data_IF_119101606953
#
_entry.id   IF_119101606953
#
_cell.length_a   1.000
_cell.length_b   1.000
_cell.length_c   1.000
_cell.angle_alpha   90.00
_cell.angle_beta   90.00
_cell.angle_gamma   90.00
#
_symmetry.space_group_name_H-M   'P 1'
#
loop_
_entity.id
_entity.type
_entity.pdbx_description
1 polymer ?
#
# COMPACT_ATOMS: atom_id res chain seq x y z
N UNK A 1 13.59 16.69 -24.61
CA UNK A 1 12.10 17.39 -25.03
C UNK A 1 11.88 18.63 -23.35
N UNK A 2 12.06 18.48 -22.06
CA UNK A 2 11.92 19.64 -21.40
C UNK A 2 13.28 20.56 -21.59
N UNK A 3 14.97 19.93 -21.21
CA UNK A 3 15.87 20.55 -21.41
C UNK A 3 16.08 21.22 -22.89
N UNK A 4 15.22 21.09 -23.72
CA UNK A 4 15.00 22.12 -25.18
C UNK A 4 14.14 23.17 -25.31
N UNK A 5 13.42 23.30 -24.26
CA UNK A 5 12.51 24.31 -24.19
C UNK A 5 13.31 25.53 -23.61
N UNK A 6 12.92 26.71 -24.93
CA UNK A 6 13.19 27.99 -24.47
C UNK A 6 12.20 28.82 -23.57
N UNK A 7 13.32 29.36 -22.54
CA UNK A 7 12.92 29.82 -21.42
C UNK A 7 13.79 29.81 -19.38
N UNK A 8 12.92 30.09 -18.68
CA UNK A 8 13.23 29.37 -17.50
C UNK A 8 12.58 28.46 -17.02
N UNK A 9 13.36 26.97 -16.31
CA UNK A 9 12.82 25.98 -16.93
C UNK A 9 13.07 25.48 -15.32
N UNK A 10 11.23 25.59 -14.17
CA UNK A 10 11.46 24.93 -13.02
C UNK A 10 11.05 23.84 -13.28
N UNK A 11 11.55 22.49 -12.38
CA UNK A 11 11.05 21.29 -11.82
C UNK A 11 10.58 21.62 -10.38
N UNK A 12 9.28 21.18 -10.04
CA UNK A 12 9.11 20.81 -8.84
C UNK A 12 8.44 19.27 -8.85
N UNK A 13 8.69 18.80 -7.49
CA UNK A 13 8.33 17.84 -6.99
C UNK A 13 8.65 17.22 -5.87
N UNK A 14 8.34 16.12 -5.72
CA UNK A 14 9.16 14.73 -4.20
C UNK A 14 9.09 13.91 -4.15
N UNK A 15 10.78 13.86 -4.59
CA UNK A 15 11.44 12.38 -4.76
C UNK A 15 11.19 11.01 -3.55
N UNK A 16 10.68 11.47 -2.57
CA UNK A 16 9.94 10.80 -1.54
C UNK A 16 8.68 9.87 -1.67
N UNK A 17 8.01 10.89 -2.95
CA UNK A 17 6.70 10.59 -3.40
C UNK A 17 6.61 9.62 -4.29
N UNK A 18 7.98 9.14 -5.69
CA UNK A 18 8.36 8.13 -6.38
C UNK A 18 7.54 7.26 -5.71
N UNK A 19 6.32 6.64 -6.07
CA UNK A 19 5.87 5.11 -5.77
C UNK A 19 5.62 4.19 -7.45
N UNK A 20 5.86 4.90 -8.39
CA UNK A 20 5.09 3.92 -9.95
C UNK A 20 6.57 3.43 -10.24
N UNK A 21 7.89 3.38 -9.86
CA UNK A 21 8.97 2.50 -10.22
C UNK A 21 8.43 1.32 -10.68
N UNK A 22 7.88 0.20 -10.29
CA UNK A 22 7.09 -1.14 -11.01
C UNK A 22 6.38 -0.76 -12.41
N UNK A 23 6.11 0.71 -13.22
CA UNK A 23 5.62 0.80 -14.18
C UNK A 23 6.55 1.44 -15.05
N UNK A 24 7.89 1.51 -14.59
CA UNK A 24 9.37 2.10 -15.38
C UNK A 24 9.50 3.46 -15.27
N UNK A 25 8.74 3.99 -14.01
CA UNK A 25 8.78 5.53 -13.38
C UNK A 25 10.45 5.90 -13.11
N UNK A 26 10.62 6.66 -13.57
CA UNK A 26 12.11 7.52 -13.00
C UNK A 26 12.10 8.71 -12.68
N UNK A 27 12.66 8.59 -11.30
CA UNK A 27 12.78 10.12 -10.85
C UNK A 27 13.44 10.94 -11.40
N UNK A 28 12.95 11.80 -12.85
CA UNK A 28 13.35 12.74 -13.38
C UNK A 28 13.85 13.95 -12.14
N UNK A 29 13.74 14.40 -11.42
CA UNK A 29 14.06 15.42 -10.14
C UNK A 29 15.57 15.10 -9.94
N UNK A 30 16.26 13.94 -9.94
CA UNK A 30 17.75 13.68 -9.56
C UNK A 30 18.29 13.68 -11.04
N UNK A 31 17.39 13.85 -11.96
CA UNK A 31 18.37 13.51 -13.51
C UNK A 31 18.98 15.26 -14.10
N UNK A 32 18.30 16.04 -13.40
CA UNK A 32 18.65 17.66 -13.76
C UNK A 32 20.39 18.09 -13.06
N UNK A 33 20.63 18.84 -13.21
CA UNK A 33 21.55 19.78 -12.11
C UNK A 33 21.13 21.25 -12.08
N UNK A 34 20.06 21.54 -11.89
CA UNK A 34 19.36 22.58 -11.05
C UNK A 34 19.56 23.14 -9.77
N UNK A 35 19.97 24.29 -9.65
CA UNK A 35 19.62 24.66 -8.42
C UNK A 35 18.47 24.35 -7.56
N UNK A 36 18.95 24.06 -6.25
CA UNK A 36 17.68 23.34 -5.32
C UNK A 36 17.38 23.94 -4.72
N UNK A 37 16.33 24.25 -4.07
CA UNK A 37 15.30 24.97 -3.23
C UNK A 37 14.34 23.98 -2.54
N UNK A 38 13.92 24.03 -1.42
CA UNK A 38 13.54 23.47 -0.17
C UNK A 38 11.95 24.15 -0.25
N UNK A 39 10.82 22.96 0.14
CA UNK A 39 9.81 23.81 0.27
C UNK A 39 9.26 22.58 1.45
N UNK A 40 9.38 23.37 2.66
CA UNK A 40 9.50 21.97 4.08
C UNK A 40 7.95 22.01 4.56
N UNK A 41 7.28 23.36 4.04
CA UNK A 41 5.58 23.85 4.94
C UNK A 41 4.88 22.98 4.11
N UNK A 42 4.04 22.28 4.79
CA UNK A 42 2.64 21.42 4.30
C UNK A 42 1.22 21.88 4.65
N UNK A 43 0.84 22.25 4.11
CA UNK A 43 -0.49 23.04 4.35
C UNK A 43 -2.13 21.87 4.69
N UNK A 44 -1.97 20.53 4.27
CA UNK A 44 -2.14 19.90 4.62
C UNK A 44 -2.89 19.19 5.83
N UNK A 45 -1.78 18.95 6.82
CA UNK A 45 -1.66 18.64 7.59
C UNK A 45 -1.03 19.13 8.93
N UNK A 46 -1.18 18.92 10.44
CA UNK A 46 -0.48 19.36 11.24
C UNK A 46 0.61 18.74 11.68
N UNK A 47 1.42 19.54 12.45
CA UNK A 47 2.65 19.21 12.89
C UNK A 47 2.66 17.42 13.47
N UNK A 48 1.62 16.89 13.88
CA UNK A 48 1.56 15.50 14.43
C UNK A 48 1.83 14.55 12.96
N UNK A 49 1.12 14.97 11.88
CA UNK A 49 1.47 14.17 10.80
C UNK A 49 2.45 14.13 10.32
N UNK A 50 3.08 15.51 9.94
CA UNK A 50 4.39 15.80 9.65
C UNK A 50 5.63 15.01 10.40
N UNK A 51 4.87 14.88 12.01
CA UNK A 51 6.26 14.02 12.80
C UNK A 51 5.99 12.53 12.14
N UNK A 52 4.81 11.72 11.94
CA UNK A 52 4.49 10.29 11.48
C UNK A 52 5.27 10.31 9.66
N UNK A 53 5.24 11.46 9.33
CA UNK A 53 5.61 11.53 8.13
C UNK A 53 7.75 11.31 7.81
N UNK A 54 8.10 12.11 8.08
CA UNK A 54 9.15 12.16 9.25
C UNK A 54 9.77 10.73 9.86
N UNK A 55 9.18 9.92 10.47
CA UNK A 55 9.61 8.59 11.10
C UNK A 55 9.58 7.39 9.99
N UNK A 56 8.69 7.99 8.96
CA UNK A 56 8.66 6.67 7.82
C UNK A 56 9.72 7.56 6.85
N UNK A 57 10.08 8.20 6.37
CA UNK A 57 11.06 8.88 5.83
C UNK A 57 12.36 8.08 6.76
N UNK A 58 12.93 8.50 7.71
CA UNK A 58 13.68 7.87 8.27
C UNK A 58 14.24 6.01 8.26
N UNK A 59 13.12 5.37 8.11
CA UNK A 59 13.39 4.13 8.30
C UNK A 59 14.51 4.03 7.06
N UNK A 60 14.47 5.00 5.62
CA UNK A 60 15.67 4.98 5.17
C UNK A 60 16.85 5.09 5.29
N UNK A 61 16.88 5.28 6.67
CA UNK A 61 18.84 5.26 7.55
C UNK A 61 19.16 4.18 7.92
N UNK A 62 18.28 3.11 8.15
CA UNK A 62 18.22 1.86 8.13
C UNK A 62 18.96 1.12 6.85
N UNK A 63 18.38 1.99 5.55
CA UNK A 63 19.06 1.28 4.23
C UNK A 63 20.63 2.11 4.13
N UNK A 64 21.10 3.22 5.20
CA UNK A 64 22.44 3.81 4.78
C UNK A 64 21.94 4.68 3.72
N UNK A 65 20.85 5.23 3.49
CA UNK A 65 20.12 6.52 2.89
C UNK A 65 20.11 7.61 3.67
N UNK A 66 20.91 8.53 3.24
CA UNK A 66 20.67 9.71 4.25
C UNK A 66 19.39 10.88 3.76
N UNK A 67 18.76 11.21 4.66
CA UNK A 67 18.10 12.08 4.70
C UNK A 67 17.75 13.46 5.33
N UNK A 68 18.92 13.87 5.68
CA UNK A 68 19.65 15.07 6.30
C UNK A 68 19.02 16.24 5.64
N UNK A 69 18.79 16.32 4.47
CA UNK A 69 18.33 17.53 3.71
C UNK A 69 16.97 17.55 3.89
N UNK A 70 15.87 16.84 3.83
CA UNK A 70 15.09 16.44 3.86
C UNK A 70 13.88 16.99 5.30
N UNK A 71 12.96 17.78 5.02
CA UNK A 71 12.25 18.21 6.20
C UNK A 71 10.72 18.72 5.58
N UNK A 72 9.61 18.27 6.61
CA UNK A 72 8.40 18.28 6.76
C UNK A 72 8.07 19.21 7.89
N UNK A 73 6.93 20.13 7.53
CA UNK A 73 6.49 20.94 9.08
C UNK A 73 5.31 21.42 8.60
N UNK A 74 4.19 20.53 9.30
CA UNK A 74 2.77 20.36 9.30
C UNK A 74 2.11 22.53 9.47
N UNK A 75 1.69 22.95 8.34
CA UNK A 75 1.28 23.90 8.57
C UNK A 75 -0.45 23.97 8.45
N UNK A 76 -0.92 22.91 8.38
CA UNK A 76 -2.39 22.93 7.74
C UNK A 76 -3.51 23.18 9.42
N UNK A 77 -4.89 23.03 9.11
CA UNK A 77 -5.76 23.40 9.88
C UNK A 77 -5.45 22.86 11.15
N UNK A 78 -5.73 21.08 11.03
CA UNK A 78 -5.29 20.35 12.20
C UNK A 78 -6.76 20.11 13.25
N UNK A 79 -7.92 20.73 12.30
CA UNK A 79 -9.09 20.72 13.48
C UNK A 79 -10.04 19.71 12.70
N UNK A 80 -11.05 19.41 14.02
CA UNK A 80 -12.20 18.82 13.08
C UNK A 80 -13.38 19.44 12.46
N UNK A 81 -13.72 18.46 11.40
CA UNK A 81 -15.06 19.10 10.17
C UNK A 81 -16.43 18.40 11.16
N UNK A 82 -17.31 19.00 11.49
CA UNK A 82 -18.35 18.19 11.62
C UNK A 82 -18.87 16.72 11.25
N UNK A 83 -18.72 16.79 9.58
CA UNK A 83 -18.52 15.64 9.36
C UNK A 83 -17.19 15.06 8.58
N UNK A 84 -16.68 14.44 8.96
CA UNK A 84 -15.12 13.78 8.45
C UNK A 84 -15.10 12.57 7.51
N UNK A 85 -14.48 12.45 6.01
CA UNK A 85 -14.21 11.88 5.19
C UNK A 85 -13.57 10.92 5.98
N UNK A 86 -13.62 9.30 6.36
CA UNK A 86 -12.97 8.30 6.72
C UNK A 86 -12.18 7.60 5.62
N UNK A 87 -10.91 7.53 5.71
CA UNK A 87 -9.97 6.29 4.47
C UNK A 87 -9.42 5.36 5.32
N UNK A 88 -9.74 4.41 4.97
CA UNK A 88 -8.74 3.22 4.72
C UNK A 88 -7.74 2.96 3.73
N UNK A 89 -6.21 3.04 4.27
CA UNK A 89 -5.27 3.06 3.33
C UNK A 89 -4.34 1.65 3.31
N UNK A 90 -4.29 0.96 2.21
CA UNK A 90 -3.35 -0.31 2.38
C UNK A 90 -2.52 -0.45 1.46
N UNK A 91 -1.20 -1.10 1.52
CA UNK A 91 -0.37 -1.62 0.34
C UNK A 91 -1.10 -2.14 -0.25
N UNK A 92 -1.98 -3.54 0.02
CA UNK A 92 -2.01 -4.22 -0.98
C UNK A 92 -3.62 -4.43 -1.59
N UNK A 93 -4.16 -4.65 -2.19
CA UNK A 93 -5.61 -5.18 -2.75
C UNK A 93 -6.11 -5.93 -1.36
N UNK A 94 -5.26 -7.42 -1.00
CA UNK A 94 -5.37 -8.30 -0.23
C UNK A 94 -5.59 -7.58 1.42
N UNK A 95 -5.07 -6.60 1.60
CA UNK A 95 -5.19 -5.97 2.96
C UNK A 95 -6.90 -4.99 3.01
N UNK A 96 -6.72 -4.20 1.57
CA UNK A 96 -7.99 -4.05 1.90
C UNK A 96 -9.39 -5.24 1.85
N UNK A 97 -9.28 -6.32 1.39
CA UNK A 97 -10.18 -7.40 1.39
C UNK A 97 -9.96 -7.89 2.63
N UNK A 98 -9.06 -7.90 3.57
CA UNK A 98 -9.36 -8.28 5.16
C UNK A 98 -10.26 -7.23 5.96
N UNK A 99 -9.73 -5.67 5.48
CA UNK A 99 -10.53 -5.11 6.31
C UNK A 99 -11.87 -4.77 5.92
N UNK A 100 -12.09 -5.05 4.65
CA UNK A 100 -13.57 -4.71 3.92
C UNK A 100 -14.28 -5.95 4.55
N UNK A 101 -13.94 -7.21 4.99
CA UNK A 101 -14.16 -8.22 5.75
C UNK A 101 -15.37 -8.09 6.87
N UNK A 102 -14.27 -7.28 7.50
CA UNK A 102 -14.86 -6.90 9.40
C UNK A 102 -15.53 -5.82 9.47
N UNK A 103 -14.78 -4.85 8.47
CA UNK A 103 -16.05 -3.55 8.42
C UNK A 103 -17.37 -3.30 7.69
N UNK A 104 -17.28 -3.89 6.43
CA UNK A 104 -18.69 -4.14 5.85
C UNK A 104 -19.42 -5.20 5.76
N UNK A 105 -18.90 -6.66 6.01
CA UNK A 105 -19.66 -7.87 6.31
C UNK A 105 -19.56 -7.93 7.78
N UNK A 106 -18.53 -7.92 8.96
CA UNK A 106 -19.62 -7.58 10.25
C UNK A 106 -20.04 -6.90 10.82
N UNK A 107 -19.66 -5.53 10.39
CA UNK A 107 -20.10 -4.39 10.91
C UNK A 107 -20.91 -3.49 10.22
N UNK A 108 -21.14 -4.29 8.75
CA UNK A 108 -22.30 -3.99 8.44
C UNK A 108 -22.36 -2.37 7.63
N UNK A 109 -20.87 -1.89 7.96
CA UNK A 109 -20.79 -0.37 7.31
C UNK A 109 -20.84 -0.48 5.74
N UNK A 110 -21.21 0.42 4.81
CA UNK A 110 -21.22 0.75 3.52
C UNK A 110 -19.59 1.13 3.20
N UNK A 111 -19.22 0.93 2.23
CA UNK A 111 -18.12 1.02 1.52
C UNK A 111 -17.92 2.14 -0.07
N UNK A 112 -17.17 2.89 -0.19
CA UNK A 112 -16.97 3.51 -1.04
C UNK A 112 -15.52 2.62 -1.80
N UNK A 113 -15.27 2.04 -2.96
CA UNK A 113 -14.02 1.38 -3.37
C UNK A 113 -12.94 2.47 -4.03
N UNK A 114 -12.23 2.58 -4.24
CA UNK A 114 -11.19 3.80 -4.96
C UNK A 114 -10.83 2.72 -5.80
N UNK A 115 -11.19 2.65 -6.94
CA UNK A 115 -11.04 1.90 -8.25
C UNK A 115 -12.18 0.99 -8.62
N UNK A 116 -12.12 0.00 -9.14
CA UNK A 116 -12.67 -1.20 -9.22
C UNK A 116 -12.47 -2.66 -8.12
N UNK A 117 -13.44 -3.12 -7.58
CA UNK A 117 -13.32 -3.38 -6.41
C UNK A 117 -13.17 -5.17 -7.02
N UNK A 118 -13.46 -5.37 -8.35
CA UNK A 118 -12.94 -6.23 -9.22
C UNK A 118 -11.91 -6.73 -9.13
N UNK A 119 -10.69 -5.49 -8.97
CA UNK A 119 -9.07 -5.82 -9.22
C UNK A 119 -9.01 -6.28 -7.41
N UNK A 120 -9.45 -6.09 -6.62
CA UNK A 120 -9.05 -6.01 -5.53
C UNK A 120 -8.62 -7.66 -5.21
N UNK A 121 -8.95 -8.60 -6.08
CA UNK A 121 -9.24 -9.68 -6.18
C UNK A 121 -7.99 -10.76 -6.65
N UNK A 122 -7.42 -9.73 -7.06
CA UNK A 122 -6.53 -10.00 -8.12
C UNK A 122 -4.96 -9.49 -7.18
N UNK A 123 -3.47 -10.54 -7.07
CA UNK A 123 -2.16 -10.52 -6.66
C UNK A 123 -1.37 -9.61 -7.62
N UNK A 124 -0.79 -8.82 -7.13
CA UNK A 124 0.66 -8.27 -8.06
C UNK A 124 0.82 -8.95 -9.60
N UNK A 125 1.08 -10.37 -9.31
CA UNK A 125 1.09 -11.47 -10.31
C UNK A 125 0.41 -11.61 -11.67
N UNK A 126 -0.69 -10.86 -10.81
CA UNK A 126 -2.22 -10.85 -12.01
C UNK A 126 -2.97 -12.27 -11.61
N UNK A 127 -2.73 -13.12 -10.39
CA UNK A 127 -3.17 -14.19 -10.20
C UNK A 127 -4.43 -13.57 -9.07
N UNK A 128 -6.02 -14.08 -9.44
CA UNK A 128 -7.05 -14.41 -8.86
C UNK A 128 -6.99 -14.84 -7.86
N UNK A 129 -7.11 -14.21 -6.24
CA UNK A 129 -7.89 -15.26 -4.72
C UNK A 129 -9.11 -15.98 -5.83
N UNK A 130 -9.51 -16.27 -6.39
CA UNK A 130 -10.34 -17.01 -6.74
C UNK A 130 -10.20 -18.32 -7.38
N UNK A 131 -8.50 -18.21 -8.14
CA UNK A 131 -8.45 -19.44 -8.34
C UNK A 131 -7.78 -20.55 -7.29
N UNK A 132 -6.65 -19.52 -6.71
CA UNK A 132 -6.47 -19.95 -5.33
C UNK A 132 -7.60 -20.42 -4.56
N UNK A 133 -8.82 -20.13 -4.29
CA UNK A 133 -9.53 -20.61 -3.33
C UNK A 133 -10.44 -21.44 -4.16
N UNK A 134 -10.60 -21.60 -6.00
CA UNK A 134 -10.86 -22.73 -6.41
C UNK A 134 -9.85 -24.29 -6.10
N UNK A 135 -8.72 -23.90 -6.11
CA UNK A 135 -7.51 -24.82 -5.78
C UNK A 135 -8.22 -25.71 -4.24
N UNK A 136 -8.20 -24.77 -3.34
CA UNK A 136 -9.04 -25.09 -1.69
C UNK A 136 -9.68 -25.75 -1.96
N UNK A 137 -10.84 -25.85 -2.87
CA UNK A 137 -12.28 -26.68 -3.09
C UNK A 137 -11.87 -28.17 -3.84
N UNK A 138 -11.01 -28.03 -4.81
CA UNK A 138 -10.83 -29.36 -5.50
C UNK A 138 -11.49 -28.68 -6.91
N UNK A 139 -11.98 -27.94 -7.19
CA UNK A 139 -12.56 -27.34 -8.46
C UNK A 139 -11.47 -26.72 -9.64
N UNK A 140 -10.26 -27.31 -10.00
CA UNK A 140 -9.62 -27.44 -10.87
C UNK A 140 -10.11 -26.90 -12.30
N UNK A 141 -10.89 -27.55 -12.46
CA UNK A 141 -11.48 -27.00 -13.82
C UNK A 141 -11.64 -25.21 -14.30
N UNK A 142 -12.15 -24.52 -12.81
CA UNK A 142 -12.53 -23.62 -13.04
C UNK A 142 -11.28 -22.42 -12.38
N UNK A 143 -9.80 -23.15 -12.61
CA UNK A 143 -8.61 -22.23 -12.43
C UNK A 143 -8.17 -21.93 -13.84
N UNK A 144 -8.10 -20.45 -13.60
CA UNK A 144 -7.66 -19.65 -14.93
C UNK A 144 -6.49 -19.38 -15.29
N UNK A 145 -5.59 -18.97 -14.11
CA UNK A 145 -4.43 -19.18 -13.65
C UNK A 145 -3.62 -20.47 -14.39
N UNK A 146 -2.84 -20.05 -15.33
CA UNK A 146 -1.57 -21.12 -15.55
C UNK A 146 -0.83 -21.47 -14.63
N UNK A 147 0.00 -20.67 -13.75
CA UNK A 147 0.76 -20.73 -12.55
C UNK A 147 -0.56 -21.61 -11.68
N UNK A 148 -1.13 -21.27 -11.15
CA UNK A 148 -1.88 -22.21 -9.84
C UNK A 148 -2.55 -23.17 -10.77
N UNK A 149 -2.54 -23.59 -12.05
CA UNK A 149 -3.16 -25.27 -12.44
C UNK A 149 -1.96 -25.90 -12.40
N UNK A 150 -0.83 -25.82 -12.08
CA UNK A 150 0.28 -26.58 -11.67
C UNK A 150 0.20 -27.34 -10.64
N UNK A 151 -0.25 -26.59 -9.41
CA UNK A 151 0.09 -27.61 -8.49
C UNK A 151 -1.58 -28.39 -8.16
N UNK A 152 -1.17 -29.74 -7.48
CA UNK A 152 -2.01 -30.69 -7.78
C UNK A 152 -3.17 -30.69 -6.39
N UNK A 153 -2.56 -30.12 -5.35
CA UNK A 153 -3.33 -29.24 -4.21
C UNK A 153 -2.91 -27.89 -3.75
N UNK A 154 -4.05 -27.74 -2.69
CA UNK A 154 -3.72 -26.22 -2.38
C UNK A 154 -2.80 -26.54 -0.87
N UNK A 155 -1.95 -28.27 -0.65
CA UNK A 155 -0.91 -27.73 0.43
C UNK A 155 0.13 -27.92 -0.33
N UNK A 156 0.17 -28.30 -1.66
CA UNK A 156 1.61 -28.25 -2.60
C UNK A 156 1.68 -26.79 -2.86
N UNK A 157 0.63 -25.41 -2.86
CA UNK A 157 0.67 -24.31 -2.93
C UNK A 157 1.20 -23.62 -2.06
N UNK A 158 0.82 -24.35 -0.65
CA UNK A 158 1.47 -23.94 0.45
C UNK A 158 2.99 -23.93 1.07
N UNK A 159 3.13 -25.06 0.41
CA UNK A 159 4.72 -25.57 0.35
C UNK A 159 5.53 -24.96 -0.43
N UNK A 160 5.01 -24.91 -1.75
CA UNK A 160 5.92 -23.49 -2.63
C UNK A 160 5.69 -21.90 -2.09
N UNK A 161 4.73 -21.49 -1.55
CA UNK A 161 4.70 -20.32 -0.64
C UNK A 161 5.77 -20.22 0.33
N UNK A 162 6.17 -21.40 0.62
CA UNK A 162 7.31 -21.76 1.97
C UNK A 162 8.63 -21.40 1.13
N UNK A 163 8.85 -22.38 0.40
CA UNK A 163 10.20 -21.79 -0.27
C UNK A 163 10.63 -20.80 -1.32
N UNK A 164 9.54 -20.41 -1.85
CA UNK A 164 9.86 -19.03 -2.53
C UNK A 164 9.85 -17.78 -1.51
N UNK A 165 9.07 -18.22 -0.03
CA UNK A 165 8.98 -16.79 0.73
C UNK A 165 8.31 -15.43 0.31
N UNK A 166 7.12 -15.78 -0.85
CA UNK A 166 5.69 -15.10 -1.51
C UNK A 166 4.99 -14.41 -0.36
N UNK A 167 4.93 -12.95 -0.11
CA UNK A 167 4.64 -12.62 1.12
C UNK A 167 2.59 -12.34 0.49
N UNK A 168 2.82 -11.76 -1.15
CA UNK A 168 1.60 -11.63 -1.05
C UNK A 168 0.35 -12.93 -1.33
N UNK A 169 1.46 -14.00 -1.79
CA UNK A 169 0.83 -15.63 -2.00
C UNK A 169 0.36 -15.83 -0.01
N UNK A 170 1.62 -15.45 0.43
CA UNK A 170 1.29 -15.98 2.09
C UNK A 170 0.01 -15.11 2.48
N UNK A 171 -0.29 -13.89 2.66
CA UNK A 171 -1.16 -12.93 2.85
C UNK A 171 -2.39 -13.93 2.08
N UNK A 172 -2.57 -14.02 0.61
CA UNK A 172 -3.70 -14.90 -0.13
C UNK A 172 -4.20 -16.53 0.87
N UNK A 173 -3.11 -17.22 1.31
CA UNK A 173 -3.24 -18.65 2.42
C UNK A 173 -3.89 -17.92 3.33
N UNK A 174 -3.78 -16.86 4.35
CA UNK A 174 -4.06 -16.75 5.47
C UNK A 174 -5.40 -16.57 5.49
N UNK A 175 -5.92 -15.74 4.44
CA UNK A 175 -7.32 -15.10 4.27
C UNK A 175 -8.09 -16.64 4.04
N UNK A 176 -7.40 -17.27 3.42
CA UNK A 176 -8.83 -18.38 3.10
C UNK A 176 -8.25 -19.50 4.02
N UNK A 177 -7.23 -19.59 4.89
CA UNK A 177 -6.87 -20.64 6.25
C UNK A 177 -7.72 -19.85 7.42
N UNK A 178 -7.94 -18.71 7.35
CA UNK A 178 -9.20 -17.33 8.02
C UNK A 178 -10.75 -17.82 7.61
N UNK A 179 -11.04 -17.86 6.45
CA UNK A 179 -12.34 -17.58 5.76
C UNK A 179 -13.07 -18.68 4.93
N UNK A 180 -12.24 -19.76 4.60
CA UNK A 180 -12.32 -21.01 3.79
C UNK A 180 -13.30 -20.24 2.37
N UNK A 181 -14.07 -21.14 2.61
CA UNK A 181 -14.97 -21.27 1.62
C UNK A 181 -16.51 -19.79 1.80
N UNK A 182 -16.32 -19.11 2.93
CA UNK A 182 -16.88 -17.71 3.19
C UNK A 182 -16.46 -16.95 2.05
N UNK A 183 -15.01 -16.62 2.04
CA UNK A 183 -14.67 -15.57 0.93
C UNK A 183 -15.76 -15.51 -0.09
N UNK A 184 -15.55 -16.00 -0.48
CA UNK A 184 -17.02 -16.30 -2.08
C UNK A 184 -18.23 -15.75 -1.52
N UNK A 185 -18.79 -15.67 -0.25
CA UNK A 185 -19.81 -14.79 -0.26
C UNK A 185 -19.51 -13.60 0.24
N UNK A 186 -18.45 -13.24 1.39
CA UNK A 186 -17.56 -12.09 1.72
C UNK A 186 -17.59 -11.16 0.89
N UNK A 187 -16.95 -11.39 -0.51
CA UNK A 187 -16.30 -10.70 -1.70
C UNK A 187 -18.24 -10.01 -2.39
N UNK A 188 -18.78 -10.94 -2.46
CA UNK A 188 -20.26 -11.02 -2.87
C UNK A 188 -20.59 -9.96 -1.90
N UNK A 189 -21.08 -9.97 -1.23
CA UNK A 189 -21.63 -8.97 0.09
C UNK A 189 -20.92 -7.78 0.09
N UNK A 190 -19.87 -7.71 -0.06
CA UNK A 190 -18.94 -6.44 -0.03
C UNK A 190 -19.05 -5.67 -1.62
N UNK A 191 -19.50 -6.50 -2.37
CA UNK A 191 -19.89 -5.47 -4.01
C UNK A 191 -21.18 -5.21 -3.67
N UNK A 192 -21.95 -6.11 -3.21
CA UNK A 192 -23.42 -5.29 -2.89
C UNK A 192 -23.76 -4.50 -2.60
N UNK A 193 -22.91 -4.39 -1.34
CA UNK A 193 -22.66 -2.50 -0.26
C UNK A 193 -21.85 -1.90 -0.44
N UNK A 194 -21.39 -2.25 -1.61
CA UNK A 194 -20.65 -0.46 -2.57
C UNK A 194 -21.19 0.46 -2.86
N UNK A 195 -20.86 1.32 -1.96
CA UNK A 195 -21.77 2.57 -2.61
C UNK A 195 -21.19 4.31 -3.12
N UNK A 196 -21.49 4.83 -3.42
CA UNK A 196 -21.02 5.97 -3.65
C UNK A 196 -19.83 6.98 -2.61
N UNK A 197 -18.98 7.25 -2.87
CA UNK A 197 -18.58 8.46 -1.96
C UNK A 197 -18.77 9.15 -1.15
N UNK A 198 -20.36 9.94 -1.58
CA UNK A 198 -20.65 10.83 -0.42
C UNK A 198 -21.97 10.47 -0.06
N UNK A 199 -22.63 8.70 -0.02
CA UNK A 199 -23.19 7.96 0.71
C UNK A 199 -22.20 7.04 1.63
N UNK A 200 -20.92 7.02 1.98
CA UNK A 200 -19.99 6.02 2.41
C UNK A 200 -20.07 5.91 3.32
N UNK A 201 -19.86 5.38 4.69
CA UNK A 201 -19.16 5.62 5.91
C UNK A 201 -17.71 5.33 5.63
N UNK A 202 -17.07 4.85 5.14
CA UNK A 202 -15.44 5.11 4.57
C UNK A 202 -15.50 4.32 3.59
N UNK A 203 -13.90 5.22 2.74
CA UNK A 203 -13.69 4.74 1.84
C UNK A 203 -12.23 3.89 1.66
N UNK A 204 -12.08 2.64 0.95
CA UNK A 204 -11.29 1.53 0.91
C UNK A 204 -10.46 2.43 -0.33
N UNK A 205 -8.93 2.55 -0.33
CA UNK A 205 -8.05 3.13 -1.43
C UNK A 205 -6.78 2.17 -1.09
N UNK A 206 -6.26 1.61 -1.92
CA UNK A 206 -4.92 0.87 -2.19
C UNK A 206 -4.05 2.03 -1.81
N UNK A 207 -2.76 2.22 -1.40
CA UNK A 207 -1.96 3.48 -1.23
C UNK A 207 -1.50 3.84 -2.92
N UNK A 208 -1.64 3.65 -3.92
CA UNK A 208 -0.95 4.10 -5.37
C UNK A 208 -2.10 4.85 -5.89
N UNK A 209 -3.66 4.22 -5.15
CA UNK A 209 -4.76 5.10 -5.76
C UNK A 209 -4.97 6.07 -5.04
N UNK A 210 -4.29 6.50 -3.64
CA UNK A 210 -4.78 7.47 -3.01
C UNK A 210 -3.80 8.66 -3.17
N UNK A 211 -2.90 8.62 -4.01
CA UNK A 211 -1.94 9.49 -4.47
C UNK A 211 -2.34 10.44 -5.12
N UNK A 212 -2.48 12.56 -4.52
CA UNK A 212 -3.36 13.15 -5.41
C UNK A 212 -4.48 13.42 -4.35
N UNK A 213 -5.29 11.90 -3.95
CA UNK A 213 -6.06 12.15 -3.42
C UNK A 213 -5.99 13.08 -1.71
N UNK A 214 -7.03 13.46 -0.82
CA UNK A 214 -6.69 13.91 0.75
C UNK A 214 -7.56 12.93 1.11
N UNK A 215 -7.68 13.13 2.90
CA UNK A 215 -8.84 12.50 3.64
C UNK A 215 -9.01 13.23 4.89
N UNK A 216 -10.20 13.32 5.43
CA UNK A 216 -10.02 14.05 6.84
C UNK A 216 -9.38 13.14 7.39
N UNK A 217 -9.55 11.56 7.82
CA UNK A 217 -9.37 11.00 8.51
C UNK A 217 -8.61 9.25 7.89
N UNK A 218 -7.75 9.24 8.16
CA UNK A 218 -7.05 8.18 7.21
C UNK A 218 -6.70 7.20 8.53
N UNK A 219 -6.99 5.69 8.07
CA UNK A 219 -6.25 4.50 8.60
C UNK A 219 -4.96 3.76 8.10
N UNK A 220 -4.33 3.40 8.47
CA UNK A 220 -3.29 2.67 7.78
C UNK A 220 -3.42 1.26 7.88
N UNK A 221 -3.44 0.51 6.88
CA UNK A 221 -3.34 -1.42 6.80
C UNK A 221 -2.35 -1.81 7.71
N UNK A 222 -2.29 -2.96 8.42
CA UNK A 222 -1.13 -3.59 9.10
C UNK A 222 -0.03 -4.04 7.53
N UNK A 223 -0.20 -4.02 6.23
CA UNK A 223 0.25 -4.55 5.31
C UNK A 223 1.58 -3.72 4.88
N UNK A 224 1.85 -2.39 5.34
CA UNK A 224 2.83 -1.51 5.02
C UNK A 224 4.28 -2.14 5.63
N UNK A 225 5.19 -1.53 5.35
CA UNK A 225 6.36 -1.55 5.82
C UNK A 225 6.74 -0.57 7.09
N UNK A 226 7.27 -1.34 7.78
CA UNK A 226 7.91 -0.70 9.33
C UNK A 226 9.53 -0.77 9.30
N UNK A 227 9.76 -0.59 10.53
CA UNK A 227 11.60 -0.71 10.98
C UNK A 227 11.70 -2.13 11.62
N UNK A 228 10.32 -3.01 12.12
CA UNK A 228 10.95 -4.02 12.24
C UNK A 228 11.01 -4.96 10.99
N UNK A 229 9.79 -4.87 9.57
CA UNK A 229 10.50 -5.71 8.19
C UNK A 229 11.59 -4.98 7.70
N UNK A 230 11.69 -3.75 7.88
CA UNK A 230 13.33 -3.38 7.44
C UNK A 230 14.07 -4.30 7.82
N UNK A 231 14.23 -4.28 9.41
CA UNK A 231 15.71 -4.80 10.11
C UNK A 231 15.26 -6.39 9.36
N UNK A 232 14.65 -7.11 9.18
CA UNK A 232 13.83 -8.32 8.74
C UNK A 232 14.77 -8.70 7.61
N UNK A 233 14.44 -7.92 6.37
CA UNK A 233 15.01 -8.09 5.18
C UNK A 233 16.26 -7.68 5.16
N UNK A 234 17.13 -7.23 6.24
CA UNK A 234 18.37 -6.98 5.89
C UNK A 234 19.06 -7.87 7.23
N UNK A 235 18.62 -8.47 7.86
CA UNK A 235 19.09 -9.97 8.47
C UNK A 235 18.97 -11.19 7.51
N UNK A 236 17.84 -11.13 6.77
CA UNK A 236 17.77 -12.05 5.66
C UNK A 236 18.88 -11.95 4.75
N UNK A 237 19.40 -10.80 4.35
CA UNK A 237 20.29 -9.90 3.39
C UNK A 237 21.43 -10.58 3.87
N UNK A 238 21.91 -10.65 4.98
CA UNK A 238 22.95 -11.05 6.12
C UNK A 238 22.98 -12.69 6.10
N UNK A 239 22.07 -13.58 5.88
CA UNK A 239 21.96 -15.01 6.58
C UNK A 239 22.75 -16.18 5.63
N UNK A 240 22.72 -16.62 5.67
CA UNK A 240 23.43 -17.85 4.98
C UNK A 240 22.48 -18.73 4.85
N UNK A 241 22.23 -19.51 3.77
CA UNK A 241 22.65 -18.94 2.55
C UNK A 241 21.51 -17.32 2.64
N UNK A 242 22.23 -16.01 2.17
CA UNK A 242 21.80 -15.29 2.09
C UNK A 242 20.66 -14.98 1.30
N UNK A 243 19.44 -14.40 1.80
CA UNK A 243 17.79 -13.44 0.51
C UNK A 243 18.13 -13.24 -0.17
N UNK A 244 17.55 -12.85 -0.88
CA UNK A 244 17.64 -12.10 -2.34
C UNK A 244 17.22 -10.61 -1.17
N UNK A 245 17.70 -9.53 -1.66
CA UNK A 245 17.34 -8.13 -1.08
C UNK A 245 17.55 -7.19 -2.25
N UNK A 246 16.41 -6.63 -2.26
CA UNK A 246 16.29 -5.34 -3.50
C UNK A 246 16.37 -3.71 -2.38
N UNK A 247 17.17 -3.49 -2.41
CA UNK A 247 17.40 -2.04 -1.85
C UNK A 247 16.22 -0.94 -2.88
N UNK A 248 16.30 -0.81 -3.68
CA UNK A 248 15.26 0.50 -4.08
C UNK A 248 14.24 -0.16 -4.44
N UNK A 249 13.69 -1.50 -4.32
CA UNK A 249 11.94 -2.02 -3.77
C UNK A 249 11.86 -1.54 -2.27
N UNK A 250 12.54 -1.80 -1.68
CA UNK A 250 12.56 -1.59 0.07
C UNK A 250 12.45 0.03 0.33
N UNK A 251 13.10 0.94 -0.34
CA UNK A 251 13.09 2.56 -0.95
C UNK A 251 11.68 2.83 -0.94
N UNK A 252 11.11 1.83 -2.11
CA UNK A 252 10.17 2.29 -2.42
C UNK A 252 9.08 1.75 -1.84
N UNK A 253 8.74 0.75 -1.03
CA UNK A 253 7.91 0.39 0.06
C UNK A 253 7.86 1.60 1.20
N UNK A 254 9.16 2.42 1.46
CA UNK A 254 9.20 3.24 2.77
C UNK A 254 8.35 4.41 2.13
N UNK A 255 8.70 4.80 0.81
CA UNK A 255 7.95 5.66 -0.18
C UNK A 255 6.89 5.91 0.34
N UNK A 256 5.97 4.72 -0.16
CA UNK A 256 4.67 4.13 -0.20
C UNK A 256 4.21 4.44 1.21
N UNK A 257 4.65 4.18 2.50
CA UNK A 257 4.28 4.29 3.76
C UNK A 257 4.26 5.87 4.01
N UNK A 258 5.07 6.77 3.48
CA UNK A 258 5.29 7.82 3.37
C UNK A 258 4.36 9.26 2.96
N UNK A 259 3.78 8.33 1.44
CA UNK A 259 2.53 8.58 0.95
C UNK A 259 1.71 8.73 1.54
N UNK A 260 1.13 7.25 2.07
CA UNK A 260 -0.19 6.51 2.61
C UNK A 260 -0.43 8.10 4.05
N UNK A 261 1.01 8.06 4.78
CA UNK A 261 0.61 8.80 5.72
C UNK A 261 0.12 10.25 5.69
N UNK A 262 0.79 11.14 4.57
CA UNK A 262 0.83 12.36 4.61
C UNK A 262 -0.52 12.50 3.70
N UNK A 263 -1.55 11.34 3.06
CA UNK A 263 -2.83 11.39 2.78
C UNK A 263 -4.08 11.61 3.99
N UNK A 264 -3.83 12.29 4.98
CA UNK A 264 -4.18 12.59 6.17
C UNK A 264 -4.20 13.86 6.20
N UNK A 265 -5.35 14.78 6.43
CA UNK A 265 -5.50 15.94 6.87
C UNK A 265 -5.70 16.58 8.75
N UNK A 266 -5.99 15.20 8.84
CA UNK A 266 -6.76 15.53 10.69
C UNK A 266 -6.01 14.57 11.31
N UNK A 267 -6.80 13.33 11.22
CA UNK A 267 -6.55 12.00 12.26
C UNK A 267 -5.56 11.28 11.33
N UNK A 268 -4.76 10.77 11.62
CA UNK A 268 -3.55 9.28 11.40
C UNK A 268 -3.72 8.20 12.29
N UNK A 269 -4.45 7.09 11.99
CA UNK A 269 -4.81 5.84 13.25
C UNK A 269 -3.59 4.78 12.02
N UNK A 270 -2.28 4.58 12.44
CA UNK A 270 -1.64 3.60 12.09
C UNK A 270 -1.19 2.81 13.59
N UNK A 271 -1.67 1.33 13.53
CA UNK A 271 -2.08 0.15 13.76
C UNK A 271 -0.68 -0.62 14.29
N UNK A 272 0.78 0.30 14.04
CA UNK A 272 1.90 -0.63 13.94
C UNK A 272 3.33 0.64 14.45
N UNK A 273 3.83 0.56 15.14
CA UNK A 273 5.27 1.45 15.16
C UNK A 273 6.19 1.47 13.64
N UNK A 274 6.52 2.91 13.82
CA UNK A 274 6.99 2.92 12.46
C UNK A 274 8.61 2.54 12.55
#
# INVERSE_FOLDING_TARGET
MFLNQPGIRVIVGDSHQSIYGYRGAIDSLNMVDFPRFTLSGSFRFGSHIAQKAMEAIRLKTLLGVSVRDFKITGLGPGKPREKSERAVLARSNLGLISYAIEAVCNKGLRAAYEGEIQNYTFMSSGTSLFDILNLYVGKSDRIRDDFIRRFVSYDDLKEYQKEVDDRELGMVIDLISTYGTGLFGFIREMKEKAVGKDEADLVLSPCHKSKGAEYDDVKLGSDFINGEKVMKLLAGAKARPPKPFDLQATIEEINLLYVAVTRSRRLLDIPFPI
#
